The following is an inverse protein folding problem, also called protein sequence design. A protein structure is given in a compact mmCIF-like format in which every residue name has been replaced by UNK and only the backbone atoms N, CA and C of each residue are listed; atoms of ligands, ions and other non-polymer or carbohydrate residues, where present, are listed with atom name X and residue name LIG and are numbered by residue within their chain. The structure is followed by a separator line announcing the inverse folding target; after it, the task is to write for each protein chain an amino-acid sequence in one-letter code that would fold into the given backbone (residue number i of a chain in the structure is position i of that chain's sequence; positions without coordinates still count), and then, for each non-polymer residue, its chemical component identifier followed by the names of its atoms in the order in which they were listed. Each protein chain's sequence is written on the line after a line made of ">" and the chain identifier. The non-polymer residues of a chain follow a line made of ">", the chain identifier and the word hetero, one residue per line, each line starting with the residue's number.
data_IF_792964476785
#
_entry.id   IF_792964476785
#
_cell.length_a   1.000
_cell.length_b   1.000
_cell.length_c   1.000
_cell.angle_alpha   90.00
_cell.angle_beta   90.00
_cell.angle_gamma   90.00
#
_symmetry.space_group_name_H-M   'P 1'
#
loop_
_entity.id
_entity.type
_entity.pdbx_description
1 polymer ?
#
# COMPACT_ATOMS: atom_id res chain seq x y z
N UNK A 1 -56.10 -58.64 49.00
CA UNK A 1 -55.37 -57.56 48.48
C UNK A 1 -54.28 -58.24 47.37
N UNK A 2 -54.35 -57.95 46.25
CA UNK A 2 -53.16 -58.57 44.76
C UNK A 2 -51.99 -57.42 45.35
N UNK A 3 -51.12 -58.35 45.26
CA UNK A 3 -49.95 -57.98 44.59
C UNK A 3 -49.23 -58.29 44.02
N UNK A 4 -49.15 -57.61 42.75
CA UNK A 4 -48.23 -58.29 41.36
C UNK A 4 -47.10 -57.92 41.38
N UNK A 5 -46.20 -59.07 41.15
CA UNK A 5 -44.61 -58.65 41.48
C UNK A 5 -44.34 -58.29 40.36
N UNK A 6 -44.02 -56.94 40.43
CA UNK A 6 -42.70 -56.68 39.36
C UNK A 6 -41.60 -57.35 38.98
N UNK A 7 -41.58 -58.00 38.11
CA UNK A 7 -40.39 -59.02 37.45
C UNK A 7 -39.54 -57.48 36.96
N UNK A 8 -38.37 -57.64 38.32
CA UNK A 8 -36.91 -57.06 37.49
C UNK A 8 -36.33 -57.58 36.59
N UNK A 9 -36.51 -57.04 35.26
CA UNK A 9 -36.22 -57.42 34.01
C UNK A 9 -34.38 -57.37 34.05
N UNK A 10 -33.25 -58.28 34.44
CA UNK A 10 -31.92 -57.98 34.55
C UNK A 10 -31.72 -58.33 32.82
N UNK A 11 -30.72 -57.53 32.86
CA UNK A 11 -30.41 -56.98 31.00
C UNK A 11 -28.76 -58.23 30.92
N UNK A 12 -28.97 -59.01 30.03
CA UNK A 12 -27.94 -60.20 29.33
C UNK A 12 -26.72 -59.79 29.24
N UNK A 13 -25.40 -60.82 29.62
CA UNK A 13 -24.14 -60.64 29.05
C UNK A 13 -24.23 -60.58 27.58
N UNK A 14 -25.18 -61.03 26.72
CA UNK A 14 -25.14 -61.20 25.71
C UNK A 14 -25.61 -59.14 24.80
N UNK A 15 -26.53 -58.84 25.72
CA UNK A 15 -26.92 -58.03 25.29
C UNK A 15 -26.63 -56.63 25.43
N UNK A 16 -25.69 -56.65 26.52
CA UNK A 16 -24.77 -55.79 26.60
C UNK A 16 -23.62 -55.69 25.58
N UNK A 17 -22.58 -56.97 25.24
CA UNK A 17 -21.76 -56.84 24.12
C UNK A 17 -22.44 -56.49 22.90
N UNK A 18 -23.64 -57.20 22.67
CA UNK A 18 -24.23 -56.47 21.33
C UNK A 18 -24.34 -54.72 21.48
N UNK A 19 -24.91 -54.38 22.41
CA UNK A 19 -24.84 -52.52 22.41
C UNK A 19 -23.50 -52.52 22.32
N UNK A 20 -22.51 -52.30 22.87
CA UNK A 20 -21.24 -51.87 22.85
C UNK A 20 -20.76 -52.30 20.96
N UNK A 21 -20.96 -53.29 20.90
CA UNK A 21 -20.25 -53.50 19.13
C UNK A 21 -21.31 -52.54 18.45
N UNK A 22 -22.73 -52.52 18.77
CA UNK A 22 -23.82 -51.54 17.72
C UNK A 22 -23.06 -50.41 17.90
N UNK A 23 -22.55 -49.69 19.32
CA UNK A 23 -22.52 -48.45 19.59
C UNK A 23 -21.17 -48.03 18.76
N UNK A 24 -19.87 -48.72 18.56
CA UNK A 24 -19.00 -48.88 18.43
C UNK A 24 -18.90 -48.80 17.14
N UNK A 25 -19.96 -49.46 16.22
CA UNK A 25 -20.17 -49.40 14.36
C UNK A 25 -20.31 -47.75 13.81
N UNK A 26 -21.64 -47.66 14.95
CA UNK A 26 -22.36 -46.29 14.65
C UNK A 26 -21.23 -45.18 15.21
N UNK A 27 -20.93 -44.90 15.85
CA UNK A 27 -20.11 -44.09 16.68
C UNK A 27 -18.71 -44.05 15.48
N UNK A 28 -18.13 -44.95 14.85
CA UNK A 28 -16.88 -44.93 13.83
C UNK A 28 -17.85 -44.58 12.60
N UNK A 29 -18.95 -44.74 12.08
CA UNK A 29 -19.78 -43.96 10.93
C UNK A 29 -20.33 -42.77 11.08
N UNK A 30 -20.60 -42.37 12.07
CA UNK A 30 -20.88 -40.69 12.72
C UNK A 30 -19.69 -39.67 12.70
N UNK A 31 -18.41 -40.73 13.39
CA UNK A 31 -17.29 -39.64 13.40
C UNK A 31 -16.54 -39.36 11.98
N UNK A 32 -16.70 -40.15 11.19
CA UNK A 32 -15.97 -39.65 9.51
C UNK A 32 -17.45 -38.29 9.11
N UNK A 33 -18.64 -38.37 9.29
CA UNK A 33 -19.61 -37.99 8.72
C UNK A 33 -18.96 -36.44 9.44
N UNK A 34 -19.02 -36.45 10.98
CA UNK A 34 -18.50 -35.04 11.59
C UNK A 34 -17.41 -34.58 11.06
N UNK A 35 -16.30 -35.18 10.81
CA UNK A 35 -15.01 -34.43 10.16
C UNK A 35 -15.24 -33.97 9.42
N UNK A 36 -15.96 -34.42 7.97
CA UNK A 36 -15.70 -33.60 6.98
C UNK A 36 -16.54 -32.24 7.21
N UNK A 37 -17.68 -31.92 7.77
CA UNK A 37 -17.90 -30.26 7.91
C UNK A 37 -17.39 -29.63 8.97
N UNK A 38 -16.86 -29.93 9.92
CA UNK A 38 -15.73 -29.53 10.91
C UNK A 38 -14.48 -28.77 9.73
N UNK A 39 -13.51 -30.12 9.16
CA UNK A 39 -12.71 -29.02 8.24
C UNK A 39 -12.97 -28.30 7.52
N UNK A 40 -14.46 -28.25 6.69
CA UNK A 40 -14.58 -27.79 5.56
C UNK A 40 -15.34 -26.07 6.40
N UNK A 41 -15.27 -26.70 7.70
CA UNK A 41 -16.06 -24.84 8.41
C UNK A 41 -14.01 -24.10 8.70
N UNK A 42 -13.25 -24.99 9.15
CA UNK A 42 -11.77 -24.05 9.53
C UNK A 42 -11.38 -23.95 8.23
N UNK A 43 -11.29 -24.77 6.81
CA UNK A 43 -10.73 -24.11 5.33
C UNK A 43 -11.29 -22.93 4.88
N UNK A 44 -13.17 -22.74 5.45
CA UNK A 44 -13.74 -21.54 5.20
C UNK A 44 -13.06 -20.19 5.62
N UNK A 45 -13.10 -20.59 7.23
CA UNK A 45 -12.21 -19.42 8.01
C UNK A 45 -11.15 -18.79 7.52
N UNK A 46 -10.06 -20.15 7.53
CA UNK A 46 -8.72 -19.73 6.75
C UNK A 46 -9.19 -18.67 5.29
N UNK A 47 -9.80 -19.82 4.51
CA UNK A 47 -9.84 -18.76 3.18
C UNK A 47 -10.42 -17.17 3.48
N UNK A 48 -11.29 -16.95 4.07
CA UNK A 48 -11.61 -15.79 4.38
C UNK A 48 -10.66 -14.87 5.14
N UNK A 49 -10.05 -15.23 5.88
CA UNK A 49 -9.35 -14.60 6.62
C UNK A 49 -8.22 -14.39 5.74
N UNK A 50 -7.54 -14.95 4.72
CA UNK A 50 -6.87 -14.54 3.61
C UNK A 50 -7.05 -13.33 2.83
N UNK A 51 -8.40 -13.62 2.06
CA UNK A 51 -9.26 -12.74 1.28
C UNK A 51 -9.39 -11.80 2.01
N UNK A 52 -9.39 -11.21 3.01
CA UNK A 52 -9.69 -10.32 3.99
C UNK A 52 -8.07 -9.21 4.15
N UNK A 53 -7.38 -10.22 4.49
CA UNK A 53 -5.92 -9.75 4.41
C UNK A 53 -5.28 -9.38 3.24
N UNK A 54 -5.43 -9.85 2.23
CA UNK A 54 -5.01 -9.45 0.74
C UNK A 54 -5.71 -8.41 0.03
N UNK A 55 -6.89 -8.29 0.49
CA UNK A 55 -7.88 -7.08 0.12
C UNK A 55 -7.50 -5.60 1.22
N UNK A 56 -7.41 -6.30 2.06
CA UNK A 56 -6.91 -4.75 3.10
C UNK A 56 -5.71 -3.90 2.87
N UNK A 57 -4.96 -4.87 1.96
CA UNK A 57 -3.37 -5.11 1.92
C UNK A 57 -3.64 -4.10 0.85
N UNK A 58 -3.98 -4.82 -0.53
CA UNK A 58 -4.32 -3.56 -2.10
C UNK A 58 -4.90 -2.65 -1.41
N UNK A 59 -5.96 -2.78 -0.56
CA UNK A 59 -6.89 -1.11 -0.36
C UNK A 59 -5.54 -0.19 0.27
N UNK A 60 -4.73 -0.72 1.16
CA UNK A 60 -3.67 0.66 1.62
C UNK A 60 -3.00 0.62 0.73
N UNK A 61 -2.92 -0.30 0.02
CA UNK A 61 -1.23 0.32 -1.02
C UNK A 61 -2.12 1.48 -2.33
N UNK A 62 -3.18 0.92 -2.48
CA UNK A 62 -4.18 1.77 -3.30
C UNK A 62 -4.54 3.42 -3.14
N UNK A 63 -4.71 3.53 -1.44
CA UNK A 63 -4.92 4.63 -0.91
C UNK A 63 -3.42 5.73 -1.18
N UNK A 64 -1.96 4.98 -0.20
CA UNK A 64 -1.15 5.70 -0.64
C UNK A 64 -0.64 6.11 -1.86
N UNK A 65 -0.81 5.07 -2.84
CA UNK A 65 -1.05 5.37 -4.17
C UNK A 65 -1.78 6.91 -5.03
N UNK A 66 -2.71 6.82 -4.33
CA UNK A 66 -3.66 8.29 -4.78
C UNK A 66 -3.20 9.51 -4.53
N UNK A 67 -2.25 9.02 -3.20
CA UNK A 67 -0.82 10.15 -2.91
C UNK A 67 0.03 10.45 -3.38
N UNK A 68 0.66 9.42 -4.48
CA UNK A 68 2.02 9.35 -5.09
C UNK A 68 2.36 11.02 -5.52
N UNK A 69 2.98 11.56 -5.79
CA UNK A 69 3.63 12.64 -6.64
C UNK A 69 3.49 12.58 -8.24
N UNK A 70 2.88 13.24 -9.31
CA UNK A 70 2.82 12.93 -10.28
C UNK A 70 3.98 12.41 -10.90
N UNK A 71 4.18 11.48 -12.12
CA UNK A 71 5.33 10.53 -13.00
C UNK A 71 6.05 10.16 -11.66
N UNK A 72 5.90 10.05 -10.39
CA UNK A 72 6.65 9.50 -9.55
C UNK A 72 6.68 8.01 -9.34
N UNK A 73 5.55 7.38 -9.77
CA UNK A 73 5.40 5.82 -9.44
C UNK A 73 6.76 4.65 -10.35
N UNK A 74 7.21 4.21 -10.01
CA UNK A 74 8.21 3.24 -10.51
C UNK A 74 8.06 2.05 -9.94
N UNK A 75 8.37 0.88 -10.56
CA UNK A 75 8.22 -0.51 -10.34
C UNK A 75 9.98 -1.27 -10.55
N UNK A 76 10.83 -1.82 -9.58
CA UNK A 76 11.95 -2.78 -9.92
C UNK A 76 12.05 -3.23 -10.77
N UNK A 77 12.77 -3.92 -11.37
CA UNK A 77 12.67 -4.90 -12.32
C UNK A 77 12.33 -6.10 -12.09
N UNK A 78 12.14 -6.44 -11.19
CA UNK A 78 11.28 -7.97 -10.40
C UNK A 78 9.93 -7.92 -10.43
N UNK A 79 9.11 -6.90 -10.88
CA UNK A 79 8.15 -6.34 -10.58
C UNK A 79 7.74 -6.66 -8.83
N UNK A 80 8.38 -7.37 -7.62
CA UNK A 80 7.89 -7.51 -6.81
C UNK A 80 7.84 -6.40 -5.76
N UNK A 81 8.22 -5.11 -5.92
CA UNK A 81 8.13 -3.58 -5.73
C UNK A 81 7.38 -3.13 -6.40
N UNK A 82 7.08 -1.66 -5.86
CA UNK A 82 6.35 -0.69 -6.28
C UNK A 82 6.83 1.06 -5.37
N UNK A 83 7.53 1.78 -5.85
CA UNK A 83 8.02 3.11 -4.97
C UNK A 83 7.04 4.10 -5.93
N UNK A 84 7.05 5.36 -4.45
CA UNK A 84 6.90 6.40 -5.09
C UNK A 84 7.17 7.72 -4.28
N UNK A 85 6.92 8.48 -4.46
CA UNK A 85 6.99 10.23 -3.38
C UNK A 85 5.94 10.21 -3.54
N UNK A 86 5.67 10.03 -1.87
CA UNK A 86 3.97 10.73 -1.37
C UNK A 86 4.34 12.14 -1.02
N UNK A 87 3.20 12.42 -1.58
CA UNK A 87 2.94 14.42 -1.49
C UNK A 87 2.44 14.01 -0.13
N UNK A 88 2.73 15.60 1.05
CA UNK A 88 2.12 16.09 1.76
C UNK A 88 1.47 16.53 1.83
N UNK A 89 1.80 18.03 1.08
CA UNK A 89 0.63 18.94 0.56
C UNK A 89 1.23 19.65 -1.02
N UNK A 90 0.52 20.79 -1.34
CA UNK A 90 0.99 21.41 -2.84
C UNK A 90 -0.15 22.68 -2.72
N UNK A 91 0.47 23.25 -3.92
CA UNK A 91 -0.28 24.55 -3.57
C UNK A 91 0.35 25.36 -5.32
N UNK A 92 -0.04 26.87 -5.27
CA UNK A 92 -0.15 27.47 -6.51
C UNK A 92 1.31 28.75 -5.97
N UNK A 93 2.25 28.62 -6.40
CA UNK A 93 3.23 29.87 -6.34
C UNK A 93 2.99 31.20 -6.73
N UNK A 94 3.17 31.72 -6.66
CA UNK A 94 3.06 33.57 -7.46
C UNK A 94 4.40 33.25 -8.30
N UNK A 95 4.14 33.83 -9.82
CA UNK A 95 4.42 33.85 -10.60
C UNK A 95 5.02 35.44 -11.47
N UNK A 96 4.39 35.92 -10.72
CA UNK A 96 4.47 37.27 -11.08
C UNK A 96 4.05 38.48 -10.05
N UNK A 97 4.59 39.42 -10.10
CA UNK A 97 3.99 40.94 -9.13
C UNK A 97 4.98 41.35 -8.72
N UNK A 98 5.00 42.71 -8.79
CA UNK A 98 5.98 43.91 -8.30
C UNK A 98 6.10 43.94 -6.95
N UNK A 99 5.44 43.06 -6.10
CA UNK A 99 5.23 43.12 -4.42
C UNK A 99 5.28 41.57 -3.78
N UNK A 100 6.31 41.01 -3.14
CA UNK A 100 6.43 39.62 -2.56
C UNK A 100 7.50 39.13 -3.39
N UNK A 101 7.39 37.69 -3.39
CA UNK A 101 7.90 36.51 -4.24
C UNK A 101 8.23 36.07 -5.09
N UNK A 102 7.95 35.99 -5.57
CA UNK A 102 7.57 35.19 -7.53
C UNK A 102 8.89 34.11 -7.58
N UNK A 103 8.38 32.97 -7.85
CA UNK A 103 8.78 31.66 -8.64
C UNK A 103 9.08 31.94 -9.82
N UNK A 104 10.18 31.93 -10.11
CA UNK A 104 10.43 32.45 -11.82
C UNK A 104 11.36 31.13 -12.45
N UNK A 105 10.53 29.74 -12.92
CA UNK A 105 10.94 28.67 -13.24
C UNK A 105 12.02 28.83 -14.52
N UNK A 106 13.06 28.55 -14.76
CA UNK A 106 13.83 28.88 -15.46
C UNK A 106 15.00 29.66 -16.02
N UNK A 107 14.38 31.15 -15.01
CA UNK A 107 14.76 32.21 -14.95
C UNK A 107 16.16 32.54 -14.13
N UNK A 108 15.00 32.43 -12.50
CA UNK A 108 16.18 32.89 -11.33
C UNK A 108 15.67 31.93 -10.22
N UNK A 109 17.08 31.55 -10.00
CA UNK A 109 16.76 30.86 -8.39
C UNK A 109 16.34 31.28 -7.22
N UNK A 110 15.16 30.78 -6.50
CA UNK A 110 14.73 31.47 -5.15
C UNK A 110 15.16 30.50 -4.34
N UNK A 111 15.50 31.20 -3.30
CA UNK A 111 15.60 30.77 -1.91
C UNK A 111 14.19 31.06 -1.10
N UNK A 112 13.30 31.83 -1.61
CA UNK A 112 12.20 31.61 -0.89
C UNK A 112 10.91 32.33 -1.62
N UNK A 113 10.26 31.99 -1.96
CA UNK A 113 8.61 32.08 -2.54
C UNK A 113 7.25 31.97 -2.14
N UNK A 114 6.38 32.87 -2.60
CA UNK A 114 4.68 33.57 -2.05
C UNK A 114 3.87 31.70 -2.52
N UNK A 115 3.51 31.85 -1.92
CA UNK A 115 2.13 30.47 -1.67
C UNK A 115 1.14 31.30 -2.39
N UNK A 116 0.15 30.92 -2.95
CA UNK A 116 -1.33 32.00 -3.15
C UNK A 116 -2.45 30.75 -2.78
N UNK A 117 -3.13 31.30 -1.87
CA UNK A 117 -4.25 30.18 -1.46
C UNK A 117 -4.07 29.56 -0.45
N UNK A 118 -2.63 29.70 0.31
CA UNK A 118 -1.97 29.24 1.33
C UNK A 118 -1.98 27.47 0.96
N UNK A 119 -1.55 27.06 2.59
CA UNK A 119 -1.18 24.92 2.47
C UNK A 119 -2.40 24.75 3.68
N UNK A 120 -3.21 23.53 3.16
CA UNK A 120 -4.23 23.19 4.15
C UNK A 120 -3.00 22.22 5.41
N UNK A 121 -1.86 21.73 4.95
CA UNK A 121 -0.97 21.17 5.84
C UNK A 121 0.11 21.42 5.87
N UNK A 122 0.72 22.61 6.46
CA UNK A 122 2.23 23.04 6.71
C UNK A 122 3.63 22.22 5.91
N UNK A 123 4.21 22.27 5.41
CA UNK A 123 5.41 21.72 5.13
C UNK A 123 6.38 21.84 6.38
N UNK A 124 7.11 20.55 6.99
CA UNK A 124 7.83 20.72 7.59
C UNK A 124 9.71 20.70 7.18
N UNK A 125 10.96 21.48 8.00
CA UNK A 125 12.00 21.31 7.48
C UNK A 125 12.69 19.77 7.47
N UNK A 126 13.10 19.79 5.78
CA UNK A 126 13.30 18.40 5.21
C UNK A 126 12.54 18.06 4.33
N UNK A 127 11.40 18.58 4.58
CA UNK A 127 10.02 18.21 3.13
C UNK A 127 11.22 18.90 1.95
N UNK A 128 10.56 18.26 0.68
CA UNK A 128 11.16 18.82 -0.58
C UNK A 128 9.74 19.14 -1.61
N UNK A 129 10.25 20.79 -1.47
CA UNK A 129 8.78 21.26 -2.69
C UNK A 129 9.84 20.80 -4.04
N UNK A 130 8.94 20.71 -4.95
CA UNK A 130 8.75 19.90 -6.45
C UNK A 130 8.05 20.57 -7.53
N UNK A 131 8.88 21.38 -8.46
CA UNK A 131 7.58 22.13 -9.58
C UNK A 131 8.08 21.36 -10.45
N UNK A 132 6.86 21.25 -11.55
CA UNK A 132 6.77 20.19 -12.50
C UNK A 132 7.51 18.78 -12.63
N UNK A 133 6.87 17.58 -12.17
CA UNK A 133 7.58 16.62 -12.37
C UNK A 133 7.06 15.72 -13.62
N UNK A 134 7.89 15.72 -14.64
CA UNK A 134 7.63 14.96 -15.77
C UNK A 134 8.04 13.83 -15.76
N UNK A 135 8.82 13.22 -14.89
CA UNK A 135 9.94 11.88 -15.10
C UNK A 135 10.86 11.71 -16.71
N UNK A 136 11.40 13.47 -16.46
CA UNK A 136 12.46 13.03 -17.61
C UNK A 136 13.62 13.59 -17.12
N UNK A 137 14.37 13.94 -17.91
CA UNK A 137 15.72 14.85 -17.67
C UNK A 137 15.68 15.91 -17.44
N UNK A 138 16.02 16.77 -15.92
CA UNK A 138 15.83 17.59 -15.64
C UNK A 138 14.44 18.39 -15.05
N UNK A 139 13.26 17.19 -14.95
CA UNK A 139 12.48 17.25 -14.55
C UNK A 139 11.81 16.15 -13.79
N UNK A 140 13.01 15.27 -13.07
CA UNK A 140 12.74 14.08 -12.39
C UNK A 140 12.70 14.46 -11.05
N UNK A 141 11.80 14.13 -10.17
CA UNK A 141 12.36 14.30 -8.27
C UNK A 141 12.80 13.83 -8.45
N UNK A 142 13.15 12.42 -8.80
CA UNK A 142 14.36 11.37 -8.09
C UNK A 142 15.42 12.11 -8.54
N UNK A 143 15.73 12.26 -9.17
CA UNK A 143 16.87 12.81 -10.29
C UNK A 143 17.72 14.04 -9.19
N UNK A 144 16.57 14.96 -9.04
CA UNK A 144 16.71 16.09 -7.83
C UNK A 144 16.98 17.59 -8.44
N UNK A 145 16.28 17.59 -10.37
CA UNK A 145 16.65 18.39 -11.30
C UNK A 145 15.63 19.19 -11.29
N UNK A 146 14.41 19.07 -10.32
CA UNK A 146 12.85 19.95 -10.02
C UNK A 146 12.91 19.98 -8.64
N UNK A 147 13.47 19.67 -7.68
CA UNK A 147 13.06 19.33 -5.78
C UNK A 147 14.55 20.71 -5.62
N UNK A 148 13.68 20.76 -4.53
CA UNK A 148 14.95 21.56 -3.54
C UNK A 148 14.16 21.06 -2.14
N UNK A 149 15.28 21.21 -0.91
CA UNK A 149 14.76 20.97 0.37
C UNK A 149 14.68 22.35 0.66
N UNK A 150 12.92 22.23 1.99
CA UNK A 150 12.58 23.34 2.77
C UNK A 150 13.22 23.21 3.71
N UNK A 151 13.86 24.72 4.05
CA UNK A 151 14.16 25.26 5.39
C UNK A 151 13.00 25.38 6.59
N UNK A 152 12.03 26.17 5.89
CA UNK A 152 10.80 26.74 6.41
C UNK A 152 9.60 27.13 5.75
N UNK A 153 8.36 27.21 6.57
CA UNK A 153 7.28 27.11 5.57
C UNK A 153 6.13 28.32 6.56
N UNK A 154 5.39 29.07 5.89
CA UNK A 154 4.18 29.35 6.50
C UNK A 154 2.98 29.55 6.04
N UNK A 155 2.25 29.98 6.28
CA UNK A 155 0.78 30.00 5.41
C UNK A 155 0.59 30.73 4.53
N UNK A 156 1.74 31.55 3.57
CA UNK A 156 2.03 32.16 2.52
C UNK A 156 3.20 32.39 2.17
N UNK A 157 4.12 31.90 2.36
CA UNK A 157 5.88 31.63 1.50
C UNK A 157 6.13 30.09 2.36
N UNK A 158 7.44 29.77 1.56
CA UNK A 158 8.16 28.78 1.76
C UNK A 158 9.66 28.89 1.23
N UNK A 159 10.84 28.84 2.55
CA UNK A 159 11.97 28.81 2.16
C UNK A 159 12.57 27.80 2.33
N UNK A 160 13.35 28.02 1.54
CA UNK A 160 14.42 26.74 0.93
C UNK A 160 15.80 26.63 1.74
N UNK A 161 16.52 25.47 1.84
CA UNK A 161 17.53 25.40 2.25
C UNK A 161 18.75 26.48 1.42
N UNK A 162 18.84 26.24 0.14
CA UNK A 162 19.80 27.33 -0.54
C UNK A 162 18.99 27.02 -1.57
N UNK A 163 19.47 28.56 -2.50
CA UNK A 163 19.02 28.88 -3.74
C UNK A 163 18.64 27.58 -4.46
N UNK A 164 17.50 27.99 -5.07
CA UNK A 164 16.78 26.49 -6.49
C UNK A 164 16.80 27.45 -7.73
N UNK A 165 17.14 26.79 -8.94
CA UNK A 165 16.75 27.32 -10.36
C UNK A 165 15.90 26.09 -10.35
N UNK A 166 14.52 26.29 -10.23
CA UNK A 166 13.80 25.37 -11.41
C UNK A 166 14.10 25.39 -12.56
N UNK A 167 13.93 24.25 -13.65
CA UNK A 167 14.24 24.48 -15.21
C UNK A 167 12.67 24.90 -15.27
N UNK A 168 12.01 24.48 -15.17
CA UNK A 168 10.75 24.32 -16.01
C UNK A 168 9.31 25.19 -15.03
N UNK A 169 8.43 25.85 -15.97
CA UNK A 169 7.87 26.18 -14.58
C UNK A 169 6.38 25.33 -15.25
N UNK A 170 5.46 25.42 -14.06
CA UNK A 170 4.38 23.85 -14.26
C UNK A 170 3.08 25.66 -14.91
N UNK A 171 2.59 24.91 -16.08
CA UNK A 171 1.54 25.65 -16.89
C UNK A 171 0.63 26.05 -15.49
N UNK A 172 0.31 26.02 -14.23
CA UNK A 172 -0.69 26.05 -13.51
C UNK A 172 -0.28 26.35 -12.38
N UNK A 173 1.02 27.06 -12.33
CA UNK A 173 1.77 27.78 -11.13
C UNK A 173 1.67 26.97 -10.19
N UNK A 174 2.16 25.45 -10.14
CA UNK A 174 1.43 24.22 -9.33
C UNK A 174 2.97 23.82 -8.80
N UNK A 175 3.37 23.39 -7.42
CA UNK A 175 3.65 22.91 -6.84
C UNK A 175 3.32 21.77 -6.01
N UNK A 176 4.46 21.09 -5.96
CA UNK A 176 4.03 19.94 -4.98
C UNK A 176 4.89 19.13 -3.40
N UNK A 177 4.58 19.28 -2.35
CA UNK A 177 5.73 19.03 -1.34
C UNK A 177 5.53 17.42 -1.42
N UNK A 178 6.83 16.98 -1.41
CA UNK A 178 6.85 15.55 -0.80
C UNK A 178 7.73 15.36 0.21
N UNK A 179 7.68 14.40 0.91
CA UNK A 179 8.46 14.09 2.68
C UNK A 179 10.11 13.29 1.34
N UNK A 180 9.21 11.37 2.28
CA UNK A 180 10.00 10.62 2.09
C UNK A 180 9.42 9.37 0.36
N UNK A 181 10.18 8.70 0.27
CA UNK A 181 9.75 7.80 -0.34
C UNK A 181 8.93 6.58 0.19
N UNK A 182 7.61 6.21 -0.48
CA UNK A 182 7.16 5.04 -0.12
C UNK A 182 7.29 3.70 -0.70
N UNK A 183 8.14 2.67 -0.38
CA UNK A 183 7.87 1.58 -1.11
C UNK A 183 7.08 0.37 -0.35
N UNK A 184 6.23 -0.53 -1.09
CA UNK A 184 5.76 -1.92 -1.01
C UNK A 184 6.43 -2.62 -1.72
N UNK A 185 7.21 -3.95 -1.32
CA UNK A 185 7.69 -4.70 -1.45
C UNK A 185 7.27 -6.22 -1.39
N UNK A 186 7.63 -7.66 -1.56
CA UNK A 186 7.47 -8.56 -1.59
C UNK A 186 8.95 -9.40 -1.23
N UNK A 187 8.71 -9.78 -0.44
CA UNK A 187 10.01 -10.40 0.62
C UNK A 187 9.54 -12.05 1.88
N UNK A 188 10.74 -12.70 1.45
CA UNK A 188 10.83 -13.07 2.56
C UNK A 188 9.48 -13.86 3.09
N UNK A 189 8.36 -14.20 1.88
CA UNK A 189 7.13 -14.69 2.56
C UNK A 189 6.16 -13.64 2.94
N UNK A 190 6.39 -11.78 2.52
CA UNK A 190 5.86 -11.35 3.65
C UNK A 190 5.63 -10.26 2.69
N UNK A 191 4.48 -8.87 2.36
CA UNK A 191 4.23 -8.11 1.82
C UNK A 191 4.50 -6.94 2.74
N UNK A 192 5.73 -6.25 3.01
CA UNK A 192 6.57 -4.77 3.65
C UNK A 192 5.99 -3.75 2.68
N UNK A 193 6.10 -2.83 3.68
CA UNK A 193 5.75 -1.03 3.67
C UNK A 193 7.07 -0.45 4.22
N UNK A 194 7.60 0.28 3.29
CA UNK A 194 9.15 0.86 3.57
C UNK A 194 8.78 2.38 3.67
N UNK A 195 9.32 3.19 4.49
CA UNK A 195 9.00 4.76 4.47
C UNK A 195 10.36 5.54 5.31
N UNK A 196 10.43 6.90 5.26
CA UNK A 196 11.44 7.50 5.87
C UNK A 196 12.96 7.27 5.30
N UNK A 197 12.79 7.19 4.21
CA UNK A 197 14.65 6.42 3.48
C UNK A 197 15.01 7.84 2.42
N UNK A 198 16.06 7.78 2.27
CA UNK A 198 16.49 8.83 1.18
C UNK A 198 15.50 8.91 0.05
N UNK A 199 15.09 10.41 -1.34
CA UNK A 199 14.70 9.80 -2.37
C UNK A 199 16.15 9.75 -2.98
N UNK A 200 16.63 8.70 -3.81
CA UNK A 200 17.65 8.43 -4.42
C UNK A 200 17.56 8.11 -6.09
N UNK A 201 17.91 8.81 -7.12
CA UNK A 201 18.07 8.36 -8.31
C UNK A 201 17.58 7.28 -8.84
N UNK A 202 18.82 5.68 -8.23
CA UNK A 202 18.39 4.41 -8.29
C UNK A 202 17.39 3.57 -7.52
N UNK A 203 16.45 2.98 -7.83
CA UNK A 203 15.59 2.58 -6.69
C UNK A 203 16.42 1.87 -6.02
N UNK A 204 16.05 2.30 -4.45
CA UNK A 204 16.82 1.26 -4.16
C UNK A 204 15.53 -0.26 -3.52
N UNK A 205 16.50 -1.58 -3.56
CA UNK A 205 15.79 -2.52 -3.29
C UNK A 205 16.96 -3.80 -2.78
N UNK A 206 16.66 -3.88 -1.69
CA UNK A 206 15.57 -3.13 -0.56
C UNK A 206 16.01 -2.13 -0.44
N UNK A 207 14.49 -1.02 0.13
CA UNK A 207 15.14 0.21 0.69
C UNK A 207 16.06 0.19 2.25
N UNK A 208 17.35 0.85 2.07
CA UNK A 208 18.18 0.72 3.15
C UNK A 208 17.55 2.36 4.14
N UNK A 209 17.63 2.00 5.26
CA UNK A 209 17.35 3.03 6.74
C UNK A 209 15.74 3.41 6.29
N UNK A 210 15.48 4.22 7.60
CA UNK A 210 14.08 4.84 7.29
C UNK A 210 13.35 3.56 8.51
N UNK A 211 11.68 3.35 8.14
CA UNK A 211 11.14 2.33 8.84
C UNK A 211 10.46 1.62 7.79
N UNK A 212 9.89 0.29 8.68
CA UNK A 212 8.90 -0.70 7.98
C UNK A 212 8.12 -1.30 8.72
N UNK A 213 6.77 -1.25 7.89
CA UNK A 213 6.28 -2.58 8.55
C UNK A 213 5.50 -3.50 8.09
N UNK A 214 5.17 -4.91 8.29
CA UNK A 214 4.79 -6.16 7.65
C UNK A 214 3.31 -5.44 7.52
N UNK A 215 2.41 -5.57 5.85
CA UNK A 215 1.32 -5.27 5.45
C UNK A 215 0.67 -6.86 5.67
N UNK A 216 1.42 -7.92 5.13
CA UNK A 216 0.72 -9.18 4.65
C UNK A 216 1.48 -10.35 4.97
N UNK A 217 1.36 -11.20 5.52
CA UNK A 217 2.06 -12.67 5.82
C UNK A 217 2.07 -13.99 5.00
N UNK A 218 2.21 -15.02 4.96
CA UNK A 218 2.15 -15.77 4.23
C UNK A 218 2.17 -15.57 2.38
N UNK A 219 2.83 -14.32 2.00
CA UNK A 219 2.73 -14.11 0.62
C UNK A 219 3.78 -14.98 -0.25
N UNK A 220 3.03 -15.81 -0.89
CA UNK A 220 3.97 -16.22 -2.17
C UNK A 220 4.30 -15.89 -3.90
N UNK A 221 3.40 -15.09 -3.79
CA UNK A 221 3.97 -14.46 -5.10
C UNK A 221 2.91 -13.13 -4.87
N UNK A 222 3.79 -12.08 -5.59
CA UNK A 222 3.14 -10.62 -5.89
C UNK A 222 3.41 -9.56 -7.47
N UNK A 223 2.95 -9.18 -7.65
CA UNK A 223 3.28 -8.36 -8.99
C UNK A 223 3.07 -7.09 -8.62
N UNK A 224 3.64 -5.95 -9.39
CA UNK A 224 3.15 -4.72 -9.42
C UNK A 224 3.60 -4.11 -11.06
N UNK A 225 2.56 -3.69 -11.52
CA UNK A 225 3.09 -3.03 -13.07
C UNK A 225 2.52 -1.62 -12.73
N UNK A 226 3.16 -0.78 -13.56
CA UNK A 226 3.21 0.71 -13.69
C UNK A 226 3.21 1.04 -15.41
N UNK A 227 1.57 1.09 -15.57
CA UNK A 227 1.40 1.81 -17.04
C UNK A 227 1.49 3.40 -16.72
N UNK A 228 2.77 3.76 -17.06
CA UNK A 228 2.46 5.04 -17.33
C UNK A 228 1.62 6.46 -18.19
N UNK A 229 1.34 5.30 -19.02
CA UNK A 229 0.40 6.33 -20.51
C UNK A 229 -0.72 5.13 -20.78
N UNK A 230 -1.99 5.01 -20.07
CA UNK A 230 -2.91 5.29 -20.71
C UNK A 230 -4.09 5.99 -21.04
N UNK A 231 -3.50 6.19 -22.92
CA UNK A 231 -4.53 7.04 -23.37
C UNK A 231 -4.41 8.64 -23.25
N UNK A 232 -4.05 9.13 -22.74
CA UNK A 232 -3.72 10.44 -21.76
C UNK A 232 -2.94 10.12 -20.63
N UNK A 233 -1.58 11.07 -21.35
CA UNK A 233 -0.49 10.95 -20.30
C UNK A 233 -1.00 12.07 -18.71
N UNK A 234 -2.07 11.99 -18.64
CA UNK A 234 -3.03 12.76 -17.31
C UNK A 234 -2.71 11.61 -16.05
N UNK A 235 -2.84 10.33 -16.45
CA UNK A 235 -3.32 9.52 -15.74
C UNK A 235 -2.41 7.91 -15.82
N UNK A 236 -1.92 7.67 -14.70
CA UNK A 236 -1.33 5.65 -14.95
C UNK A 236 -2.09 5.09 -14.18
N UNK A 237 -1.59 3.90 -14.39
CA UNK A 237 -2.22 2.48 -13.67
C UNK A 237 -1.42 2.38 -13.47
N UNK A 238 -1.46 1.51 -11.84
CA UNK A 238 -0.85 0.91 -11.25
C UNK A 238 -1.52 -0.35 -10.84
N UNK A 239 -1.19 -1.94 -11.69
CA UNK A 239 -1.89 -2.92 -11.53
C UNK A 239 -0.88 -3.86 -10.35
N UNK A 240 -1.84 -4.57 -9.50
CA UNK A 240 -0.89 -5.22 -8.55
C UNK A 240 -1.84 -6.64 -8.46
N UNK A 241 -0.91 -8.01 -8.36
CA UNK A 241 -1.73 -8.47 -7.81
C UNK A 241 -1.17 -9.58 -6.41
N UNK A 242 -1.87 -10.48 -5.71
CA UNK A 242 -1.02 -10.80 -4.57
C UNK A 242 -1.52 -12.38 -4.02
N UNK A 243 -1.00 -13.14 -4.05
CA UNK A 243 -1.14 -14.57 -4.07
C UNK A 243 -0.55 -14.88 -1.83
N UNK A 244 -1.46 -15.37 -1.42
CA UNK A 244 -1.24 -15.45 -0.10
C UNK A 244 -1.88 -17.44 -0.22
N UNK A 245 -0.86 -17.66 1.20
CA UNK A 245 -0.74 -18.97 0.79
C UNK A 245 -1.13 -19.77 2.35
N UNK A 246 -2.11 -20.75 2.75
CA UNK A 246 -2.00 -21.19 3.93
C UNK A 246 -2.56 -22.46 4.34
N UNK A 247 -1.98 -23.34 4.63
CA UNK A 247 -2.74 -24.69 4.57
C UNK A 247 -2.68 -25.48 3.58
N UNK A 248 -1.70 -25.11 2.58
CA UNK A 248 -1.80 -25.54 1.14
C UNK A 248 -3.01 -24.86 -0.15
N UNK A 249 -4.06 -23.74 0.72
CA UNK A 249 -5.19 -23.38 0.42
C UNK A 249 -4.22 -21.84 -0.22
N UNK A 250 -4.58 -21.49 -1.53
CA UNK A 250 -4.14 -20.11 -1.55
C UNK A 250 -5.26 -19.39 -2.32
N UNK A 251 -5.00 -17.40 -1.88
CA UNK A 251 -5.73 -16.52 -2.51
C UNK A 251 -5.21 -16.01 -3.03
N UNK A 252 -5.32 -15.82 -4.74
CA UNK A 252 -4.76 -14.39 -5.27
C UNK A 252 -6.11 -13.31 -5.53
N UNK A 253 -5.88 -12.28 -5.13
CA UNK A 253 -6.54 -10.93 -5.77
C UNK A 253 -5.60 -10.41 -6.74
N UNK A 254 -6.78 -9.30 -7.33
CA UNK A 254 -5.66 -8.37 -8.47
C UNK A 254 -6.53 -7.04 -8.09
N UNK A 255 -5.89 -6.32 -7.84
CA UNK A 255 -6.31 -4.93 -8.12
C UNK A 255 -5.75 -3.91 -8.81
N UNK A 256 -6.50 -2.47 -9.23
CA UNK A 256 -6.43 -1.97 -10.22
C UNK A 256 -6.39 -0.22 -9.45
N UNK A 257 -5.34 0.83 -9.79
CA UNK A 257 -5.76 1.53 -8.97
C UNK A 257 -4.73 3.09 -9.78
N UNK A 258 -5.70 4.07 -10.46
CA UNK A 258 -5.47 4.88 -11.57
C UNK A 258 -4.46 5.97 -10.33
N UNK A 259 -3.86 6.38 -10.69
CA UNK A 259 -2.87 7.64 -10.24
C UNK A 259 -2.76 8.39 -11.07
N UNK A 260 -2.70 9.95 -10.22
CA UNK A 260 -2.35 11.27 -11.32
C UNK A 260 -1.40 11.59 -11.84
N UNK A 261 -1.44 11.72 -13.41
CA UNK A 261 0.06 11.93 -13.51
C UNK A 261 -0.13 13.98 -14.19
N UNK A 262 -0.90 14.58 -13.28
CA UNK A 262 -1.03 15.84 -13.32
C UNK A 262 -0.29 16.81 -12.73
N UNK A 263 0.73 17.39 -13.07
CA UNK A 263 1.93 18.13 -12.17
C UNK A 263 1.88 19.45 -12.18
#
# INVERSE_FOLDING_TARGET
>A
MTHRPHHMRGFTLLEMVLVIVIIGVVGAMVAVFIRAPVQGYFDLESRAGMTDAADTAMRRIGRDLRLALPNSVRVNATATAVEFLQTRTGGRYRAEGDAGNPLQPGEVAAVTFDVLGGMPVLPVPGDQVVVYNLGITGANAYDGGNRAEIDSADAGSITLTGSKLFPLASPGNRFHVVDTPVTYRCENGVLRRYWGYAIASAQPDPPAGGQNAIIAENVTNCLFNYEQNIVNQRWGLVSMSLTLSRNNENVNLYHEVHVSNIP
#
